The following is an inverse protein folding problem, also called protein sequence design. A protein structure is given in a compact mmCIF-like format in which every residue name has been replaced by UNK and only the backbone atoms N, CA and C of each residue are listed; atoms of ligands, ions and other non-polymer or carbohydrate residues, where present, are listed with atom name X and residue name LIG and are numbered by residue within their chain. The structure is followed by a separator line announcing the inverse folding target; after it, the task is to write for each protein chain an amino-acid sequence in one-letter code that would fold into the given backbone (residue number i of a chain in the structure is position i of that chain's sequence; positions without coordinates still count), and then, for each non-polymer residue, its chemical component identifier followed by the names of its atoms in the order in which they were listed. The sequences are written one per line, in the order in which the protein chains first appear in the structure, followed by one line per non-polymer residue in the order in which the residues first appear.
data_IF_903842663144
#
_entry.id   IF_903842663144
#
_cell.length_a   1.000
_cell.length_b   1.000
_cell.length_c   1.000
_cell.angle_alpha   90.00
_cell.angle_beta   90.00
_cell.angle_gamma   90.00
#
_symmetry.space_group_name_H-M   'P 1'
#
loop_
_entity.id
_entity.type
_entity.pdbx_description
1 polymer ?
#
# COMPACT_ATOMS: atom_id res chain seq x y z
N UNK A 1 -3.60 -17.95 8.35
CA UNK A 1 -4.75 -18.30 6.95
C UNK A 1 -4.74 -17.39 5.31
N UNK A 2 -4.61 -18.50 4.39
CA UNK A 2 -4.58 -18.04 2.99
C UNK A 2 -5.82 -17.58 2.61
N UNK A 3 -6.18 -16.13 2.28
CA UNK A 3 -7.77 -16.05 1.63
C UNK A 3 -7.68 -16.18 0.36
N UNK A 4 -8.90 -16.78 -0.46
CA UNK A 4 -8.75 -17.35 -1.88
C UNK A 4 -8.85 -15.92 -2.39
N UNK A 5 -7.62 -15.27 -3.59
CA UNK A 5 -8.14 -14.65 -4.70
C UNK A 5 -7.62 -14.93 -6.37
N UNK A 6 -9.11 -15.64 -6.16
CA UNK A 6 -8.80 -15.90 -7.51
C UNK A 6 -10.08 -15.13 -8.88
N UNK A 7 -9.64 -15.47 -10.12
CA UNK A 7 -10.86 -15.09 -10.95
C UNK A 7 -12.10 -14.96 -10.17
N UNK A 8 -12.59 -16.05 -10.33
CA UNK A 8 -13.93 -16.12 -9.55
C UNK A 8 -14.46 -15.10 -8.64
N UNK A 9 -13.77 -14.70 -8.24
CA UNK A 9 -14.42 -13.80 -6.92
C UNK A 9 -13.36 -12.36 -7.17
N UNK A 10 -12.63 -12.33 -8.48
CA UNK A 10 -12.57 -10.79 -9.06
C UNK A 10 -11.21 -10.55 -8.17
N UNK A 11 -10.31 -11.18 -7.55
CA UNK A 11 -9.19 -11.41 -6.47
C UNK A 11 -9.56 -10.37 -5.61
N UNK A 12 -10.60 -10.36 -5.07
CA UNK A 12 -11.08 -9.82 -3.56
C UNK A 12 -11.32 -10.84 -2.59
N UNK A 13 -10.49 -10.85 -1.42
CA UNK A 13 -10.42 -11.50 -0.76
C UNK A 13 -12.30 -11.60 0.23
N UNK A 14 -12.48 -12.65 0.54
CA UNK A 14 -13.67 -12.01 1.79
C UNK A 14 -13.18 -12.45 3.06
N UNK A 15 -13.68 -11.74 3.92
CA UNK A 15 -13.35 -11.66 5.45
C UNK A 15 -13.41 -13.19 5.97
N UNK A 16 -12.04 -13.78 6.79
CA UNK A 16 -11.76 -15.36 6.90
C UNK A 16 -13.11 -15.01 8.20
N UNK A 17 -13.33 -16.52 8.53
CA UNK A 17 -14.05 -17.36 9.48
C UNK A 17 -13.58 -17.31 10.91
N UNK A 18 -11.99 -17.31 10.79
CA UNK A 18 -11.63 -16.92 12.14
C UNK A 18 -11.26 -15.82 12.23
N UNK A 19 -10.53 -15.22 13.34
CA UNK A 19 -10.20 -14.48 14.14
C UNK A 19 -8.79 -13.74 13.77
N UNK A 20 -7.56 -13.15 12.88
CA UNK A 20 -6.79 -13.11 13.27
C UNK A 20 -6.00 -12.25 13.74
N UNK A 21 -5.49 -11.92 14.49
CA UNK A 21 -4.50 -10.67 15.06
C UNK A 21 -4.00 -9.88 13.98
N UNK A 22 -3.54 -10.16 13.13
CA UNK A 22 -2.76 -9.42 11.88
C UNK A 22 -3.46 -10.25 10.30
N UNK A 23 -3.73 -8.99 9.90
CA UNK A 23 -4.27 -9.14 8.81
C UNK A 23 -3.35 -8.25 7.00
N UNK A 24 -2.62 -9.01 6.12
CA UNK A 24 -1.86 -8.44 5.14
C UNK A 24 -2.63 -8.67 4.26
N UNK A 25 -2.65 -6.87 3.21
CA UNK A 25 -3.29 -6.71 2.72
C UNK A 25 -2.59 -6.19 1.33
N UNK A 26 -2.63 -6.72 0.56
CA UNK A 26 -1.53 -5.60 -0.94
C UNK A 26 -2.35 -5.08 -2.10
N UNK A 27 -2.83 -4.16 -2.16
CA UNK A 27 -3.49 -3.48 -3.14
C UNK A 27 -2.88 -1.80 -3.67
N UNK A 28 -2.50 -2.09 -5.14
CA UNK A 28 -2.73 -2.89 -6.12
C UNK A 28 -2.29 -4.01 -5.95
N UNK A 29 -2.50 -5.62 -6.52
CA UNK A 29 -2.29 -6.84 -5.94
C UNK A 29 -0.78 -7.44 -6.44
N UNK A 30 0.51 -7.25 -6.52
CA UNK A 30 1.38 -8.17 -6.88
C UNK A 30 0.79 -9.90 -6.67
N UNK A 31 0.90 -10.56 -7.82
CA UNK A 31 1.13 -10.55 -9.17
C UNK A 31 -0.20 -9.90 -10.06
N UNK A 32 -1.24 -10.21 -9.52
CA UNK A 32 -2.86 -10.34 -9.89
C UNK A 32 -2.64 -9.01 -10.92
N UNK A 33 -2.25 -7.51 -10.10
CA UNK A 33 -2.47 -5.96 -10.54
C UNK A 33 -3.95 -5.78 -10.09
N UNK A 34 -5.00 -6.22 -9.05
CA UNK A 34 -6.17 -6.28 -8.99
C UNK A 34 -6.22 -5.42 -7.92
N UNK A 35 -7.32 -4.14 -8.03
CA UNK A 35 -7.20 -3.31 -7.02
C UNK A 35 -8.61 -3.31 -5.84
N UNK A 36 -8.51 -2.40 -4.86
CA UNK A 36 -10.02 -2.74 -3.66
C UNK A 36 -10.45 -1.52 -3.90
N UNK A 37 -11.82 -1.60 -4.13
CA UNK A 37 -12.61 -0.46 -4.24
C UNK A 37 -12.59 0.33 -2.49
N UNK A 38 -13.07 1.64 -2.56
CA UNK A 38 -13.17 1.61 -0.96
C UNK A 38 -14.13 1.20 -0.02
N UNK A 39 -15.19 1.04 -0.65
CA UNK A 39 -16.72 0.46 -0.03
C UNK A 39 -15.76 -1.03 0.71
N UNK A 40 -15.38 -1.72 -0.23
CA UNK A 40 -14.52 -3.48 0.21
C UNK A 40 -13.35 -3.09 1.38
N UNK A 41 -12.71 -2.12 1.21
CA UNK A 41 -11.73 -1.79 2.23
C UNK A 41 -11.94 -1.54 3.11
N UNK A 42 -13.19 -0.04 3.28
CA UNK A 42 -13.78 0.74 4.51
C UNK A 42 -14.35 -1.24 5.21
N UNK A 43 -14.96 -2.48 4.33
CA UNK A 43 -15.19 -3.51 5.56
C UNK A 43 -13.84 -4.00 6.00
N UNK A 44 -12.96 -4.38 5.55
CA UNK A 44 -11.76 -4.87 6.54
C UNK A 44 -10.91 -3.96 7.32
N UNK A 45 -11.23 -2.87 6.99
CA UNK A 45 -11.28 -1.65 8.47
C UNK A 45 -12.12 -1.79 9.30
N UNK A 46 -13.64 -1.81 9.09
CA UNK A 46 -14.17 -1.88 10.41
C UNK A 46 -13.73 -3.46 11.12
N UNK A 47 -13.71 -4.34 10.03
CA UNK A 47 -13.66 -5.74 10.64
C UNK A 47 -12.25 -5.93 11.58
N UNK A 48 -11.39 -5.16 11.13
CA UNK A 48 -10.28 -4.78 12.25
C UNK A 48 -9.84 -4.20 13.69
N UNK A 49 -10.81 -3.34 13.16
CA UNK A 49 -11.69 -2.78 14.63
C UNK A 49 -12.47 -3.04 15.87
N UNK A 50 -13.53 -4.32 14.79
CA UNK A 50 -14.11 -4.82 15.63
C UNK A 50 -13.38 -6.14 16.38
N UNK A 51 -12.49 -6.74 15.71
CA UNK A 51 -11.71 -8.00 16.43
C UNK A 51 -10.20 -7.72 17.08
N UNK A 52 -10.12 -6.04 17.11
CA UNK A 52 -8.98 -5.67 17.58
C UNK A 52 -7.79 -6.17 16.89
N UNK A 53 -7.78 -6.06 15.29
CA UNK A 53 -6.82 -6.98 14.57
C UNK A 53 -5.92 -5.97 13.94
N UNK A 54 -4.75 -5.69 13.66
CA UNK A 54 -3.84 -4.72 12.92
C UNK A 54 -3.71 -4.94 11.28
N UNK A 55 -4.37 -4.57 10.59
CA UNK A 55 -3.92 -4.43 9.42
C UNK A 55 -2.51 -3.67 8.97
N UNK A 56 -1.64 -5.01 8.49
CA UNK A 56 -0.58 -4.36 7.23
C UNK A 56 -1.23 -3.95 5.93
N UNK A 57 -1.42 -2.88 5.17
CA UNK A 57 -1.64 -2.49 4.01
C UNK A 57 -0.33 -1.87 3.14
N UNK A 58 0.03 -3.17 2.10
CA UNK A 58 1.03 -2.76 1.17
C UNK A 58 0.61 -1.99 -0.32
N UNK A 59 0.62 -0.85 -0.06
CA UNK A 59 0.45 0.03 -1.31
C UNK A 59 1.64 0.17 -1.96
N UNK A 60 2.44 -0.76 -2.22
CA UNK A 60 3.86 -0.37 -3.06
C UNK A 60 3.78 -0.03 -4.55
N UNK A 61 2.36 -0.18 -4.96
CA UNK A 61 1.54 -0.05 -6.68
C UNK A 61 0.63 1.08 -6.91
N UNK A 62 0.60 1.91 -5.81
CA UNK A 62 -0.58 2.58 -5.38
C UNK A 62 -0.49 3.92 -6.83
N UNK A 63 0.70 4.23 -7.14
CA UNK A 63 0.81 4.99 -8.32
C UNK A 63 0.24 4.58 -9.26
N UNK A 64 -0.39 3.42 -9.38
CA UNK A 64 -0.69 2.98 -10.68
C UNK A 64 -2.54 3.24 -10.81
N UNK A 65 -2.76 3.35 -10.14
CA UNK A 65 -4.18 3.61 -9.68
C UNK A 65 -4.29 4.82 -10.94
N UNK A 66 -5.88 4.44 -11.59
CA UNK A 66 -6.04 6.05 -12.58
C UNK A 66 -7.72 5.62 -12.26
N UNK A 67 -8.26 4.66 -11.58
CA UNK A 67 -9.99 4.71 -11.27
C UNK A 67 -9.99 5.67 -9.81
N UNK A 68 -11.52 6.20 -10.21
CA UNK A 68 -11.31 7.40 -8.80
C UNK A 68 -11.83 6.81 -7.47
N UNK A 69 -12.95 4.94 -7.68
CA UNK A 69 -13.06 4.68 -6.86
C UNK A 69 -11.97 3.92 -5.55
N UNK A 70 -10.83 3.98 -6.72
CA UNK A 70 -9.99 3.11 -5.84
C UNK A 70 -9.09 3.88 -5.25
N UNK A 71 -9.01 3.44 -3.85
CA UNK A 71 -8.58 4.70 -2.79
C UNK A 71 -6.58 4.40 -2.80
N UNK A 72 -6.18 5.49 -2.88
CA UNK A 72 -4.73 5.40 -2.99
C UNK A 72 -4.01 5.08 -1.31
N UNK A 73 -4.41 5.32 -0.75
CA UNK A 73 -4.38 4.93 0.71
C UNK A 73 -5.26 4.59 1.41
N UNK A 74 -5.34 3.58 2.59
CA UNK A 74 -6.00 2.58 3.62
C UNK A 74 -6.56 3.79 4.25
N UNK A 75 -5.99 4.98 4.93
CA UNK A 75 -6.65 6.26 5.03
C UNK A 75 -7.48 6.80 4.85
N UNK A 76 -7.53 6.80 3.76
CA UNK A 76 -8.93 7.19 2.96
C UNK A 76 -10.30 6.46 3.56
N UNK A 77 -10.53 5.60 4.53
CA UNK A 77 -11.36 4.99 5.10
C UNK A 77 -11.15 4.85 6.41
N UNK A 78 -12.81 5.33 6.81
CA UNK A 78 -12.25 5.87 8.25
C UNK A 78 -12.75 4.66 9.44
N UNK A 79 -11.57 5.19 10.52
CA UNK A 79 -11.19 4.39 11.31
C UNK A 79 -9.77 3.75 11.04
N UNK A 80 -8.96 3.96 9.81
CA UNK A 80 -8.17 2.84 9.40
C UNK A 80 -6.68 3.65 10.03
N UNK A 81 -6.94 4.50 11.20
CA UNK A 81 -5.54 4.69 11.78
C UNK A 81 -5.82 4.30 13.23
N UNK A 82 -6.66 3.75 13.50
CA UNK A 82 -6.61 2.86 14.84
C UNK A 82 -6.81 1.25 14.78
N UNK A 83 -6.62 0.63 13.07
CA UNK A 83 -5.85 -0.35 13.14
C UNK A 83 -4.82 -0.59 11.81
N UNK A 84 -4.37 0.40 11.14
CA UNK A 84 -3.59 0.16 10.16
C UNK A 84 -2.52 0.51 9.90
N UNK A 85 -1.45 0.39 9.68
CA UNK A 85 0.33 0.48 8.58
C UNK A 85 -0.11 0.25 7.39
N UNK A 86 0.54 1.33 6.74
CA UNK A 86 0.26 1.63 5.69
C UNK A 86 1.68 1.24 5.33
N UNK A 87 2.15 0.47 3.87
CA UNK A 87 3.93 0.52 3.37
C UNK A 87 3.59 0.83 2.64
N UNK A 88 4.85 2.13 1.87
CA UNK A 88 4.63 2.57 0.53
C UNK A 88 6.69 2.28 0.20
N UNK A 89 6.37 2.08 -1.17
CA UNK A 89 7.44 2.14 -2.13
C UNK A 89 7.95 2.72 -3.16
N UNK A 90 9.22 3.96 -2.93
CA UNK A 90 9.40 4.59 -4.49
C UNK A 90 9.72 3.80 -5.46
N UNK A 91 10.20 2.46 -5.19
CA UNK A 91 10.80 1.52 -6.54
C UNK A 91 9.78 1.69 -7.71
N UNK A 92 8.48 1.51 -7.14
CA UNK A 92 7.49 1.58 -8.73
C UNK A 92 7.12 2.81 -8.79
N UNK A 93 6.39 3.63 -7.77
CA UNK A 93 6.35 5.18 -7.92
C UNK A 93 7.57 5.76 -8.87
N UNK A 94 8.86 5.78 -8.32
CA UNK A 94 9.89 6.59 -9.06
C UNK A 94 11.09 6.15 -9.66
N UNK A 95 10.56 4.98 -10.10
CA UNK A 95 11.91 4.14 -11.04
C UNK A 95 13.27 3.79 -9.30
N UNK A 96 13.06 3.81 -7.98
CA UNK A 96 14.09 3.86 -7.36
C UNK A 96 14.12 2.03 -6.29
N UNK A 97 13.99 1.41 -7.40
CA UNK A 97 14.26 -0.21 -7.61
C UNK A 97 15.94 0.07 -7.34
N UNK A 98 16.38 0.38 -7.51
CA UNK A 98 18.27 0.54 -7.13
C UNK A 98 18.68 0.92 -5.89
N UNK A 99 17.86 2.06 -5.64
CA UNK A 99 18.34 3.45 -4.54
C UNK A 99 18.04 2.67 -3.13
N UNK A 100 16.69 1.55 -3.22
CA UNK A 100 15.86 1.45 -1.83
C UNK A 100 15.45 1.91 -0.80
N UNK A 101 14.40 2.48 -1.68
CA UNK A 101 13.68 3.90 -0.37
C UNK A 101 12.24 3.79 -0.75
N UNK A 102 11.53 3.30 0.99
CA UNK A 102 10.54 2.84 1.34
C UNK A 102 10.14 3.92 2.33
N UNK A 103 8.92 3.08 3.04
CA UNK A 103 8.10 4.29 4.44
C UNK A 103 7.05 3.34 4.70
N UNK A 104 7.37 3.61 6.18
CA UNK A 104 5.86 3.13 6.96
C UNK A 104 5.52 3.79 7.44
N UNK A 105 3.61 4.14 7.55
CA UNK A 105 2.92 5.02 8.56
C UNK A 105 2.32 4.29 9.53
N UNK A 106 2.60 4.33 10.56
CA UNK A 106 2.49 4.08 12.34
C UNK A 106 1.18 5.58 12.92
N UNK A 107 0.73 5.85 12.41
CA UNK A 107 -0.60 6.40 13.45
C UNK A 107 -0.55 5.92 15.04
N UNK A 108 -0.38 7.34 15.41
CA UNK A 108 -0.32 7.27 17.05
C UNK A 108 -1.35 6.94 17.52
N UNK A 109 -2.41 6.79 17.16
CA UNK A 109 -3.43 6.14 17.33
C UNK A 109 -3.54 4.73 17.72
N UNK A 110 -2.69 3.98 16.85
CA UNK A 110 -3.01 2.65 16.51
C UNK A 110 -2.21 2.19 17.93
N UNK A 111 -2.78 1.47 18.94
CA UNK A 111 -2.64 1.29 20.05
C UNK A 111 -3.24 -0.39 20.34
N UNK A 112 -2.29 -1.44 20.73
CA UNK A 112 -2.52 -2.73 20.93
C UNK A 112 -2.45 -2.95 22.32
N UNK A 113 -2.69 -3.71 23.06
CA UNK A 113 -3.24 -3.71 24.27
C UNK A 113 -2.65 -2.99 25.51
N UNK A 114 -2.48 -1.57 25.26
CA UNK A 114 -2.13 -0.55 25.72
C UNK A 114 -0.62 -0.23 25.20
N UNK A 115 -0.25 -0.21 24.20
CA UNK A 115 0.98 0.12 24.40
C UNK A 115 0.58 0.78 22.59
N UNK A 116 1.50 2.03 22.18
CA UNK A 116 1.19 2.41 20.96
C UNK A 116 2.37 2.02 20.06
N UNK A 117 1.81 1.36 19.03
CA UNK A 117 2.63 0.92 17.59
C UNK A 117 3.57 1.91 17.32
N UNK A 118 3.40 3.19 17.23
CA UNK A 118 4.32 4.19 16.63
C UNK A 118 5.60 4.31 17.94
N UNK A 119 5.17 3.92 18.98
CA UNK A 119 5.76 4.16 19.80
C UNK A 119 7.14 3.12 19.94
N UNK A 120 7.16 1.92 19.92
CA UNK A 120 7.14 0.72 19.97
C UNK A 120 8.09 0.25 18.42
N UNK A 121 7.39 1.11 17.27
CA UNK A 121 8.25 1.05 16.10
C UNK A 121 9.30 2.32 16.11
N UNK A 122 9.19 3.52 16.51
CA UNK A 122 10.38 3.99 16.70
C UNK A 122 11.63 3.99 16.94
N UNK A 123 11.37 3.64 18.18
CA UNK A 123 12.20 2.43 19.27
C UNK A 123 12.89 1.39 18.80
N UNK A 124 12.19 0.47 17.87
CA UNK A 124 12.74 -0.45 17.03
C UNK A 124 13.64 0.08 15.86
N UNK A 125 12.89 0.96 14.74
CA UNK A 125 13.66 1.80 13.95
C UNK A 125 15.03 2.47 14.46
N UNK A 126 14.91 3.25 15.08
CA UNK A 126 16.10 3.95 15.75
C UNK A 126 17.53 2.91 16.08
N UNK A 127 16.84 2.02 16.44
CA UNK A 127 17.79 0.94 17.84
C UNK A 127 18.65 0.51 16.35
N UNK A 128 17.86 -0.54 15.56
CA UNK A 128 18.28 -1.05 14.69
C UNK A 128 18.81 -0.99 13.26
N UNK A 129 18.09 -0.05 12.33
CA UNK A 129 18.41 0.76 11.14
C UNK A 129 19.17 1.75 11.16
N UNK A 130 18.33 3.22 11.87
CA UNK A 130 18.42 4.53 11.65
C UNK A 130 17.91 5.03 10.57
N UNK A 131 17.77 4.41 9.69
CA UNK A 131 17.39 5.20 8.30
C UNK A 131 17.84 4.61 7.09
N UNK A 132 17.41 5.02 5.87
CA UNK A 132 18.24 5.06 4.27
C UNK A 132 19.69 6.18 4.56
N UNK A 133 20.33 5.79 3.70
CA UNK A 133 21.07 6.75 3.21
C UNK A 133 20.80 8.27 3.01
N UNK A 134 21.39 9.56 3.68
CA UNK A 134 21.09 10.74 3.58
C UNK A 134 20.60 11.27 1.77
N UNK A 135 21.61 11.36 1.35
CA UNK A 135 21.52 10.59 -0.28
C UNK A 135 20.12 10.53 -0.76
N UNK A 136 19.59 9.32 -0.56
CA UNK A 136 18.66 8.36 -0.62
C UNK A 136 16.98 9.30 -0.35
N UNK A 137 17.33 9.79 0.91
CA UNK A 137 16.48 10.64 1.40
C UNK A 137 16.04 11.84 0.68
N UNK A 138 17.30 12.60 0.50
CA UNK A 138 17.03 13.40 -0.26
C UNK A 138 16.69 13.13 -1.64
N UNK A 139 16.45 12.17 -2.31
CA UNK A 139 16.46 11.86 -3.73
C UNK A 139 14.85 11.71 -3.51
N UNK A 140 14.34 11.18 -2.56
CA UNK A 140 12.83 10.53 -1.58
C UNK A 140 11.93 12.22 -1.99
N UNK A 141 12.60 12.98 -1.12
CA UNK A 141 12.10 14.18 -0.74
C UNK A 141 11.56 15.56 -2.56
N UNK A 142 12.70 15.11 -3.35
CA UNK A 142 12.68 15.38 -4.78
C UNK A 142 11.06 14.82 -5.52
N UNK A 143 11.28 14.32 -5.24
CA UNK A 143 9.94 12.97 -5.88
C UNK A 143 8.46 13.68 -5.50
N UNK A 144 8.76 15.12 -4.33
CA UNK A 144 7.54 15.47 -4.48
C UNK A 144 7.44 16.81 -4.11
N UNK A 145 8.41 17.07 -5.28
CA UNK A 145 8.98 18.49 -5.68
C UNK A 145 7.92 18.71 -6.89
N UNK A 146 7.34 20.08 -7.47
CA UNK A 146 6.61 20.04 -8.70
C UNK A 146 7.07 19.49 -10.01
N UNK A 147 8.61 19.88 -9.86
CA UNK A 147 9.19 18.68 -11.32
C UNK A 147 9.45 17.19 -11.06
N UNK A 148 9.43 16.68 -9.84
CA UNK A 148 9.49 15.62 -9.25
C UNK A 148 8.12 14.80 -9.48
N UNK A 149 7.27 15.54 -9.30
CA UNK A 149 5.51 15.11 -9.80
C UNK A 149 5.57 15.12 -11.53
N UNK A 150 5.71 16.23 -11.73
CA UNK A 150 5.68 16.26 -13.21
C UNK A 150 6.31 15.31 -14.20
N UNK A 151 7.55 14.60 -13.29
CA UNK A 151 8.48 13.45 -14.59
C UNK A 151 8.07 12.41 -14.06
N UNK A 152 7.17 12.37 -12.31
CA UNK A 152 6.64 10.40 -12.38
C UNK A 152 5.26 10.87 -12.92
N UNK A 153 4.57 11.68 -13.24
CA UNK A 153 3.59 11.44 -14.23
C UNK A 153 3.65 11.40 -15.76
N UNK A 154 4.84 11.50 -16.37
CA UNK A 154 4.89 11.18 -17.38
C UNK A 154 5.66 9.77 -17.57
N UNK A 155 6.69 9.56 -16.59
CA UNK A 155 6.72 7.80 -16.30
C UNK A 155 5.97 7.07 -16.09
N UNK A 156 4.68 6.99 -15.45
CA UNK A 156 3.74 6.30 -14.99
C UNK A 156 2.75 6.08 -15.98
N UNK A 157 2.44 6.99 -17.06
CA UNK A 157 2.07 7.09 -18.27
C UNK A 157 2.54 6.34 -19.21
N UNK A 158 4.04 6.38 -19.46
CA UNK A 158 4.35 5.46 -20.46
C UNK A 158 4.21 4.21 -19.78
N UNK A 159 4.73 3.84 -18.40
CA UNK A 159 4.08 2.34 -18.38
C UNK A 159 3.26 2.00 -18.57
N UNK A 160 2.03 2.10 -18.09
CA UNK A 160 0.67 2.43 -18.45
C UNK A 160 -0.24 2.13 -19.80
N UNK A 161 0.64 3.29 -20.26
CA UNK A 161 0.65 2.59 -22.11
C UNK A 161 0.70 1.70 -22.60
N UNK A 162 2.37 1.32 -22.27
CA UNK A 162 2.88 -0.10 -22.77
C UNK A 162 1.93 -1.10 -21.91
N UNK A 163 1.80 -1.34 -20.64
CA UNK A 163 0.66 -2.29 -20.38
C UNK A 163 -0.80 -2.16 -21.07
N UNK A 164 -1.66 -1.39 -21.58
CA UNK A 164 -2.05 -1.02 -22.47
C UNK A 164 -1.85 -2.20 -23.53
N UNK A 165 -0.85 -1.64 -24.65
CA UNK A 165 -0.29 -2.30 -25.60
C UNK A 165 -0.46 -3.33 -25.36
N UNK A 166 0.67 -4.26 -24.64
CA UNK A 166 0.75 -5.45 -24.23
C UNK A 166 -0.59 -6.62 -24.00
N UNK A 167 -1.80 -6.28 -23.11
CA UNK A 167 -2.69 -6.27 -22.90
C UNK A 167 -3.29 -6.54 -24.67
N UNK A 168 -3.79 -5.79 -25.49
CA UNK A 168 -4.68 -5.82 -26.42
C UNK A 168 -4.13 -6.46 -27.34
N UNK A 169 -2.34 -6.45 -27.74
CA UNK A 169 -1.65 -7.45 -28.30
C UNK A 169 -1.71 -9.06 -27.82
N UNK A 170 -2.24 -9.48 -26.66
CA UNK A 170 -2.39 -10.29 -26.66
C UNK A 170 -3.63 -10.79 -26.61
N UNK A 171 -4.90 -9.84 -26.21
CA UNK A 171 -6.35 -10.28 -26.65
C UNK A 171 -6.47 -10.64 -28.15
N UNK A 172 -5.44 -9.85 -29.17
CA UNK A 172 -6.01 -9.57 -30.25
C UNK A 172 -5.07 -11.45 -31.08
N UNK A 173 -4.26 -12.19 -30.46
CA UNK A 173 -3.40 -13.17 -30.54
C UNK A 173 -4.06 -14.46 -30.55
#
# INVERSE_FOLDING_TARGET
VYMPCTQENGFAPKLPDKTPDLIYLCFPNNPTGAAITKEALQKWVDYANEIHAVILFDAAYEAYITEENIPHSIYECEGAKTCAIELRSFSKKAGFTGMRLGFAVIPKELVSNGVSLNDLWLRRHGTKYNGAPYIVQRAGEAVYSEAGKAQIKEQIAYYMENARQIREGLIAA
#
